data_IF_175854843173
#
_entry.id   IF_175854843173
#
_cell.length_a   1.000
_cell.length_b   1.000
_cell.length_c   1.000
_cell.angle_alpha   90.00
_cell.angle_beta   90.00
_cell.angle_gamma   90.00
#
_symmetry.space_group_name_H-M   'P 1'
#
loop_
_entity.id
_entity.type
_entity.pdbx_description
1 polymer ?
#
# COMPACT_ATOMS: atom_id res chain seq x y z
N UNK A 1 17.34 -6.62 77.76
CA UNK A 1 17.77 -5.54 76.55
C UNK A 1 18.15 -6.32 75.86
N UNK A 2 16.89 -6.54 74.57
CA UNK A 2 16.99 -7.69 73.18
C UNK A 2 16.91 -6.72 72.25
N UNK A 3 18.23 -6.79 71.12
CA UNK A 3 18.03 -6.38 69.95
C UNK A 3 17.25 -6.60 69.10
N UNK A 4 16.43 -5.13 68.45
CA UNK A 4 15.45 -5.66 66.83
C UNK A 4 16.16 -5.39 66.01
N UNK A 5 16.97 -5.68 65.20
CA UNK A 5 16.91 -4.93 63.87
C UNK A 5 17.13 -6.59 62.74
N UNK A 6 16.17 -6.31 62.47
CA UNK A 6 16.49 -7.25 61.06
C UNK A 6 14.93 -7.11 59.97
N UNK A 7 14.60 -5.71 59.61
CA UNK A 7 13.45 -5.59 58.80
C UNK A 7 14.04 -4.62 57.74
N UNK A 8 15.09 -5.06 56.84
CA UNK A 8 15.09 -3.88 55.83
C UNK A 8 15.91 -4.18 54.80
N UNK A 9 15.96 -5.86 54.13
CA UNK A 9 16.54 -6.33 52.77
C UNK A 9 15.32 -7.13 52.18
N UNK A 10 14.13 -6.57 52.16
CA UNK A 10 13.29 -7.82 51.64
C UNK A 10 12.71 -7.34 50.19
N UNK A 11 12.50 -5.81 50.49
CA UNK A 11 11.58 -4.84 49.88
C UNK A 11 12.56 -4.75 48.15
N UNK A 12 13.55 -4.28 47.73
CA UNK A 12 13.81 -4.19 47.13
C UNK A 12 13.98 -4.62 45.57
N UNK A 13 13.69 -5.94 45.53
CA UNK A 13 14.30 -7.03 44.46
C UNK A 13 12.62 -7.32 43.29
N UNK A 14 11.65 -6.10 43.94
CA UNK A 14 10.04 -7.32 43.56
C UNK A 14 10.10 -5.73 42.39
N UNK A 15 10.37 -4.48 42.43
CA UNK A 15 10.33 -4.08 41.37
C UNK A 15 11.06 -3.84 39.40
N UNK A 16 11.79 -4.48 39.44
CA UNK A 16 12.44 -4.68 38.48
C UNK A 16 11.98 -5.41 37.25
N UNK A 17 10.58 -5.99 37.73
CA UNK A 17 10.20 -7.08 36.87
C UNK A 17 9.17 -6.56 36.00
N UNK A 18 8.57 -5.16 35.85
CA UNK A 18 7.65 -4.44 35.12
C UNK A 18 8.09 -3.67 33.80
N UNK A 19 9.63 -3.61 33.42
CA UNK A 19 10.54 -2.98 32.04
C UNK A 19 10.97 -4.54 31.51
N UNK A 20 9.47 -4.94 30.78
CA UNK A 20 9.83 -5.35 29.44
C UNK A 20 8.83 -5.88 28.79
N UNK A 21 8.22 -5.07 27.75
CA UNK A 21 7.56 -5.09 26.64
C UNK A 21 6.74 -4.02 26.17
N UNK A 22 7.59 -3.21 25.50
CA UNK A 22 6.78 -2.40 24.52
C UNK A 22 6.92 -3.46 23.24
N UNK A 23 5.70 -3.95 23.06
CA UNK A 23 5.58 -4.58 22.01
C UNK A 23 5.45 -2.94 20.41
N UNK A 24 6.50 -3.26 19.72
CA UNK A 24 5.95 -1.96 19.00
C UNK A 24 5.32 -3.25 17.92
N UNK A 25 4.03 -2.65 17.96
CA UNK A 25 2.70 -3.17 17.04
C UNK A 25 3.08 -3.08 15.71
N UNK A 26 3.13 -4.04 14.90
CA UNK A 26 3.67 -4.46 13.22
C UNK A 26 2.69 -2.86 13.07
N UNK A 27 3.43 -2.03 11.89
CA UNK A 27 3.03 -1.15 11.41
C UNK A 27 2.00 -1.54 10.24
N UNK A 28 0.30 -2.12 10.38
CA UNK A 28 -0.03 -2.41 9.59
C UNK A 28 -0.27 -1.74 8.37
N UNK A 29 -1.14 -2.44 7.21
CA UNK A 29 -1.32 -2.24 5.62
C UNK A 29 -2.26 -0.81 5.94
N UNK A 30 -1.88 0.41 5.55
CA UNK A 30 -2.82 1.63 5.14
C UNK A 30 -3.00 1.86 3.93
N UNK A 31 -4.41 2.41 4.08
CA UNK A 31 -5.13 2.62 2.52
C UNK A 31 -4.41 3.96 2.17
N UNK A 32 -3.98 4.28 1.01
CA UNK A 32 -3.45 5.33 0.37
C UNK A 32 -3.93 5.80 -0.74
N UNK A 33 -5.30 5.48 -1.41
CA UNK A 33 -5.79 5.58 -2.30
C UNK A 33 -6.25 7.25 -2.60
N UNK A 34 -6.32 7.40 -1.49
CA UNK A 34 -6.96 9.36 -1.59
C UNK A 34 -5.15 10.16 -1.90
N UNK A 35 -4.10 9.57 -2.12
CA UNK A 35 -2.89 10.26 -2.61
C UNK A 35 -3.06 9.89 -3.98
N UNK A 36 -3.37 8.99 -4.55
CA UNK A 36 -3.04 9.05 -5.93
C UNK A 36 -4.16 10.31 -6.57
N UNK A 37 -3.38 10.48 -7.74
CA UNK A 37 -3.78 11.45 -8.37
C UNK A 37 -4.18 10.60 -9.80
N UNK A 38 -5.33 10.42 -10.03
CA UNK A 38 -5.86 10.03 -11.45
C UNK A 38 -6.66 10.76 -12.22
N UNK A 39 -5.88 10.47 -13.75
CA UNK A 39 -6.52 11.81 -14.60
C UNK A 39 -6.99 10.97 -15.54
N UNK A 40 -8.45 11.41 -16.63
CA UNK A 40 -8.72 10.72 -17.39
C UNK A 40 -8.28 11.43 -18.89
N UNK A 41 -7.52 10.80 -19.59
CA UNK A 41 -7.27 11.02 -20.93
C UNK A 41 -7.63 10.71 -22.02
N UNK A 42 -8.95 11.06 -22.39
CA UNK A 42 -9.64 10.44 -23.79
C UNK A 42 -8.24 10.26 -25.03
N UNK A 43 -7.71 11.84 -25.13
CA UNK A 43 -7.25 11.43 -26.53
C UNK A 43 -5.85 10.67 -26.32
N UNK A 44 -5.71 10.44 -25.45
CA UNK A 44 -4.59 8.67 -25.45
C UNK A 44 -5.09 7.44 -25.02
N UNK A 45 -6.64 7.41 -24.55
CA UNK A 45 -7.47 5.72 -24.38
C UNK A 45 -6.80 5.40 -22.91
N UNK A 46 -6.57 6.11 -22.42
CA UNK A 46 -6.09 6.14 -20.60
C UNK A 46 -5.99 6.71 -19.95
N UNK A 47 -6.06 5.75 -18.85
CA UNK A 47 -5.72 6.52 -16.96
C UNK A 47 -5.08 6.87 -17.02
N UNK A 48 -4.51 7.95 -16.65
CA UNK A 48 -2.54 8.52 -16.58
C UNK A 48 -3.00 8.80 -14.51
N UNK A 49 -1.86 8.05 -13.97
CA UNK A 49 -1.87 7.91 -12.98
C UNK A 49 -0.67 8.20 -11.67
N UNK A 50 -1.25 9.16 -10.88
CA UNK A 50 0.42 9.59 -9.88
C UNK A 50 -0.30 8.97 -8.38
N UNK A 51 1.24 8.77 -8.35
CA UNK A 51 1.37 8.36 -6.60
C UNK A 51 2.80 8.92 -5.95
N UNK A 52 2.55 9.96 -4.94
CA UNK A 52 3.68 10.27 -4.27
C UNK A 52 3.46 10.56 -2.88
N UNK A 53 4.59 9.84 -2.70
CA UNK A 53 4.95 9.32 -1.24
C UNK A 53 5.21 10.75 -0.43
N UNK A 54 4.16 11.21 0.64
CA UNK A 54 4.25 12.64 0.71
C UNK A 54 4.50 12.12 2.81
N UNK A 55 4.82 10.89 3.11
CA UNK A 55 5.32 10.29 4.20
C UNK A 55 6.54 11.03 4.65
N UNK A 56 7.12 10.65 6.01
CA UNK A 56 8.79 10.90 5.97
C UNK A 56 8.88 9.48 6.17
N UNK A 57 8.55 8.14 5.44
CA UNK A 57 8.98 6.94 5.55
C UNK A 57 8.70 5.87 4.41
N UNK A 58 9.93 5.02 4.17
CA UNK A 58 9.46 4.64 2.70
C UNK A 58 8.55 4.03 2.75
N UNK A 59 7.70 3.77 1.72
CA UNK A 59 6.67 3.00 1.87
C UNK A 59 7.04 1.64 0.69
N UNK A 60 6.57 0.54 1.20
CA UNK A 60 6.35 -1.00 0.21
C UNK A 60 4.75 -0.98 -0.28
N UNK A 61 5.23 -1.28 -1.48
CA UNK A 61 4.00 -1.32 -2.30
C UNK A 61 3.64 -2.64 -3.18
N UNK A 62 2.66 -3.14 -2.85
CA UNK A 62 2.67 -4.82 -3.47
C UNK A 62 2.94 -5.04 -4.94
N UNK A 63 3.59 -5.49 -5.24
CA UNK A 63 3.41 -5.95 -7.06
C UNK A 63 2.32 -5.40 -7.80
N UNK A 64 1.29 -6.75 -7.54
CA UNK A 64 0.01 -6.52 -7.92
C UNK A 64 -0.85 -5.03 -8.36
N UNK A 65 -0.73 -4.71 -7.08
CA UNK A 65 -1.48 -3.17 -6.66
C UNK A 65 -0.79 -1.94 -7.12
N UNK A 66 -0.02 -2.12 -7.98
CA UNK A 66 0.34 -1.10 -9.04
C UNK A 66 0.91 -1.67 -10.47
N UNK A 67 0.36 -1.00 -11.83
CA UNK A 67 -0.06 -1.17 -12.73
C UNK A 67 1.43 -1.16 -13.38
N UNK A 68 1.99 -2.15 -14.06
CA UNK A 68 3.55 -2.39 -14.82
C UNK A 68 3.31 -1.35 -16.15
N UNK A 69 4.77 -1.61 -16.99
CA UNK A 69 4.60 -0.58 -17.97
C UNK A 69 3.22 -0.53 -19.19
N UNK A 70 3.22 -1.97 -18.71
CA UNK A 70 1.81 -2.42 -19.97
C UNK A 70 0.49 -1.84 -19.72
N UNK A 71 0.62 -1.29 -18.01
CA UNK A 71 -1.07 -0.48 -17.46
C UNK A 71 -1.63 -1.76 -17.25
N UNK A 72 -1.09 -3.07 -16.89
CA UNK A 72 -1.47 -4.43 -16.13
C UNK A 72 -1.35 -4.34 -14.96
N UNK A 73 -2.55 -4.76 -14.23
CA UNK A 73 -2.44 -5.36 -12.72
C UNK A 73 -2.85 -7.11 -12.26
N UNK A 74 -2.61 -7.30 -11.84
CA UNK A 74 -2.16 -8.63 -11.26
C UNK A 74 -3.44 -8.80 -10.31
N UNK A 75 -4.07 -9.75 -10.51
CA UNK A 75 -5.47 -10.47 -9.68
C UNK A 75 -6.28 -9.79 -8.96
N UNK A 76 -6.76 -8.08 -9.76
CA UNK A 76 -7.53 -7.00 -9.30
C UNK A 76 -8.63 -7.14 -9.80
N UNK A 77 -9.19 -7.48 -10.65
CA UNK A 77 -10.82 -7.83 -11.25
C UNK A 77 -11.53 -7.37 -10.84
N UNK A 78 -11.68 -7.78 -9.50
CA UNK A 78 -12.73 -7.35 -8.35
C UNK A 78 -12.70 -6.59 -7.51
N UNK A 79 -11.81 -5.37 -7.59
CA UNK A 79 -11.65 -4.27 -7.26
C UNK A 79 -11.04 -3.18 -7.79
N UNK A 80 -10.65 -3.32 -8.98
CA UNK A 80 -10.43 -2.16 -10.06
C UNK A 80 -11.45 -1.83 -10.91
N UNK A 81 -12.12 -1.00 -10.73
CA UNK A 81 -13.01 -0.80 -12.29
C UNK A 81 -13.30 0.77 -12.53
N UNK A 82 -13.65 0.54 -13.50
CA UNK A 82 -14.08 2.42 -14.45
C UNK A 82 -15.41 2.62 -14.22
N UNK A 83 -16.13 3.70 -13.47
CA UNK A 83 -17.74 3.99 -13.08
C UNK A 83 -17.46 5.03 -14.18
N UNK A 84 -18.72 4.52 -14.64
CA UNK A 84 -19.33 5.56 -15.76
C UNK A 84 -20.62 5.35 -15.93
N UNK A 85 -21.53 6.45 -16.20
CA UNK A 85 -23.07 6.13 -16.48
C UNK A 85 -23.87 5.14 -15.41
N UNK A 86 -23.24 5.18 -14.27
CA UNK A 86 -23.68 4.29 -13.19
C UNK A 86 -23.82 2.89 -13.46
N UNK A 87 -22.73 2.64 -14.38
CA UNK A 87 -22.31 1.13 -14.43
C UNK A 87 -20.85 1.02 -14.35
N UNK A 88 -20.42 -0.24 -13.51
CA UNK A 88 -19.07 -0.44 -13.54
C UNK A 88 -18.33 -1.28 -14.74
N UNK A 89 -17.56 -0.91 -15.00
CA UNK A 89 -16.54 -2.08 -16.00
C UNK A 89 -15.31 -2.14 -15.34
N UNK A 90 -15.52 -3.84 -14.98
CA UNK A 90 -13.94 -4.22 -13.97
C UNK A 90 -12.76 -4.66 -15.17
N UNK A 91 -11.30 -4.01 -14.69
CA UNK A 91 -10.20 -4.81 -15.18
C UNK A 91 -10.30 -6.27 -15.55
N UNK A 92 -9.76 -6.54 -16.63
CA UNK A 92 -9.56 -7.66 -17.14
C UNK A 92 -8.49 -8.47 -16.19
N UNK A 93 -9.18 -9.29 -16.02
CA UNK A 93 -8.09 -10.31 -15.35
C UNK A 93 -7.21 -11.22 -15.71
N UNK A 94 -6.03 -10.84 -15.24
CA UNK A 94 -4.73 -10.90 -15.64
C UNK A 94 -3.70 -11.75 -14.98
N UNK A 95 -2.64 -12.82 -15.30
CA UNK A 95 -1.83 -13.69 -14.28
C UNK A 95 -0.51 -13.18 -14.80
N UNK A 96 0.50 -12.23 -14.32
CA UNK A 96 2.02 -11.67 -15.01
C UNK A 96 2.27 -12.62 -13.84
N UNK A 97 2.16 -14.11 -13.16
CA UNK A 97 2.94 -14.58 -13.10
C UNK A 97 3.52 -14.85 -11.36
N UNK A 98 3.91 -15.62 -10.43
CA UNK A 98 4.20 -16.07 -9.02
C UNK A 98 5.51 -14.89 -8.92
N UNK A 99 5.80 -14.08 -8.77
CA UNK A 99 7.05 -13.62 -7.09
C UNK A 99 7.85 -14.57 -6.27
N UNK A 100 8.53 -15.09 -6.54
CA UNK A 100 9.04 -15.77 -5.30
C UNK A 100 9.75 -14.73 -4.29
N UNK A 101 9.99 -13.89 -4.39
CA UNK A 101 11.17 -12.81 -3.62
C UNK A 101 10.20 -11.37 -3.51
N UNK A 102 9.75 -11.23 -2.45
CA UNK A 102 8.69 -9.89 -2.24
C UNK A 102 8.95 -8.51 -3.86
N UNK A 103 8.23 -8.84 -4.17
CA UNK A 103 8.63 -8.10 -5.88
C UNK A 103 7.67 -6.64 -4.90
N UNK A 104 7.46 -6.34 -3.86
CA UNK A 104 6.97 -4.71 -3.80
C UNK A 104 7.90 -3.60 -3.93
N UNK A 105 7.54 -2.85 -4.61
CA UNK A 105 9.03 -1.76 -5.28
C UNK A 105 8.30 -1.17 -3.83
N UNK A 106 9.86 -0.60 -3.63
CA UNK A 106 9.85 1.04 -2.64
C UNK A 106 9.55 2.09 -3.31
N UNK A 107 8.81 2.97 -2.80
CA UNK A 107 8.63 4.31 -2.77
C UNK A 107 9.31 5.50 -1.57
N UNK A 108 10.55 6.21 -1.79
CA UNK A 108 10.85 7.13 -0.84
C UNK A 108 10.53 8.07 -0.40
N UNK A 109 10.57 8.52 0.69
CA UNK A 109 10.33 10.23 1.08
C UNK A 109 10.17 11.25 -0.29
N UNK A 110 8.82 11.77 -0.27
CA UNK A 110 9.13 12.72 -1.36
C UNK A 110 9.02 12.00 -2.65
N UNK A 111 9.67 10.78 -3.23
CA UNK A 111 9.30 10.64 -4.54
C UNK A 111 7.85 10.48 -5.18
N UNK A 112 7.88 10.54 -6.62
CA UNK A 112 6.41 9.96 -7.01
C UNK A 112 6.93 9.17 -8.18
N UNK A 113 6.07 8.68 -8.26
CA UNK A 113 5.92 7.25 -9.16
C UNK A 113 4.49 7.45 -10.12
N UNK A 114 4.91 7.49 -11.89
CA UNK A 114 3.68 7.37 -12.40
C UNK A 114 3.27 6.16 -13.36
N UNK A 115 2.54 5.28 -13.75
CA UNK A 115 1.98 4.64 -14.42
C UNK A 115 0.37 5.18 -15.01
N UNK A 116 -0.01 4.34 -15.91
CA UNK A 116 -1.10 4.77 -16.98
C UNK A 116 -1.78 2.95 -17.05
N UNK A 117 -3.43 2.85 -17.37
CA UNK A 117 -3.69 2.23 -17.48
C UNK A 117 -4.83 2.02 -18.52
N UNK A 118 -4.41 1.50 -19.89
CA UNK A 118 -5.26 1.82 -20.71
C UNK A 118 -6.96 1.44 -21.02
N UNK A 119 -7.34 2.11 -21.77
CA UNK A 119 -9.26 1.29 -21.46
C UNK A 119 -9.64 0.04 -21.88
N UNK A 120 -8.52 -0.14 -22.55
CA UNK A 120 -8.53 -1.76 -23.25
C UNK A 120 -8.55 -2.56 -22.40
N UNK A 121 -8.37 -2.61 -21.04
CA UNK A 121 -8.30 -2.84 -19.84
C UNK A 121 -9.78 -3.28 -19.62
N UNK A 122 -10.60 -2.92 -20.01
CA UNK A 122 -11.58 -2.41 -18.92
C UNK A 122 -13.00 -2.73 -19.84
N UNK A 123 -13.30 -3.18 -21.45
CA UNK A 123 -13.56 -3.59 -21.61
C UNK A 123 -15.02 -1.99 -22.03
N UNK A 124 -14.22 -0.88 -21.98
CA UNK A 124 -15.73 0.03 -22.58
C UNK A 124 -15.59 -0.12 -23.48
N UNK A 125 -17.28 0.25 -23.63
CA UNK A 125 -18.05 0.26 -25.08
C UNK A 125 -17.53 1.43 -25.57
N UNK A 126 -17.66 2.19 -26.99
CA UNK A 126 -16.86 3.14 -27.38
C UNK A 126 -17.76 4.40 -27.13
N UNK A 127 -18.97 4.29 -27.00
CA UNK A 127 -19.61 5.31 -25.88
C UNK A 127 -19.27 6.10 -24.76
N UNK A 128 -18.85 4.87 -23.72
CA UNK A 128 -18.41 5.52 -22.51
C UNK A 128 -16.87 5.93 -22.63
N UNK A 129 -16.44 5.36 -23.79
CA UNK A 129 -14.55 6.17 -23.65
C UNK A 129 -14.47 7.80 -24.27
N UNK A 130 -16.01 8.15 -24.40
CA UNK A 130 -16.07 9.69 -24.44
C UNK A 130 -16.87 10.29 -23.57
N UNK A 131 -17.28 9.55 -22.99
CA UNK A 131 -18.47 9.87 -21.99
C UNK A 131 -17.20 10.12 -20.21
N UNK A 132 -18.29 10.96 -19.65
CA UNK A 132 -17.43 11.34 -18.14
C UNK A 132 -17.28 10.15 -17.27
N UNK A 133 -15.83 9.56 -16.86
CA UNK A 133 -15.91 8.08 -16.29
C UNK A 133 -14.67 8.62 -15.34
N UNK A 134 -14.80 7.25 -14.36
CA UNK A 134 -13.76 7.85 -12.89
C UNK A 134 -13.10 6.28 -12.85
N UNK A 135 -12.26 5.83 -12.94
CA UNK A 135 -11.07 5.02 -12.39
C UNK A 135 -11.30 4.99 -10.75
N UNK A 136 -11.71 4.15 -10.40
CA UNK A 136 -11.56 3.42 -9.28
C UNK A 136 -10.52 2.19 -8.61
N UNK A 137 -9.52 2.92 -8.03
CA UNK A 137 -7.91 2.20 -7.94
C UNK A 137 -7.79 2.21 -6.84
N UNK A 138 -8.46 1.02 -5.32
CA UNK A 138 -7.91 1.14 -4.44
C UNK A 138 -6.27 1.18 -4.53
N UNK A 139 -5.82 1.32 -3.47
CA UNK A 139 -4.59 1.51 -2.79
C UNK A 139 -4.25 1.23 -1.50
N UNK A 140 -3.15 0.45 -1.28
CA UNK A 140 -1.98 0.04 0.28
C UNK A 140 -0.98 0.21 -0.08
N UNK A 141 -0.39 1.11 1.14
CA UNK A 141 1.16 0.67 1.53
C UNK A 141 0.67 -0.19 2.98
N UNK A 142 2.64 -0.61 3.20
CA UNK A 142 2.89 -1.00 4.56
C UNK A 142 4.46 -0.29 4.69
N UNK A 143 4.56 0.09 5.68
CA UNK A 143 6.20 0.59 5.93
C UNK A 143 7.42 -0.55 5.55
N UNK A 144 8.21 -0.22 4.56
CA UNK A 144 9.59 -0.93 4.61
C UNK A 144 10.23 -1.32 5.77
N UNK A 145 10.25 -2.63 6.05
CA UNK A 145 10.71 -3.32 7.14
C UNK A 145 12.25 -2.41 6.84
N UNK A 146 13.06 -2.22 8.38
CA UNK A 146 14.85 -1.89 7.93
C UNK A 146 15.10 -3.36 7.35
N UNK A 147 16.05 -2.79 6.25
CA UNK A 147 16.62 -3.88 5.73
C UNK A 147 17.92 -4.25 6.27
N UNK A 148 17.61 -5.35 6.88
CA UNK A 148 19.01 -6.32 8.07
C UNK A 148 20.17 -5.98 6.70
N UNK A 149 20.77 -5.00 6.75
CA UNK A 149 22.32 -5.50 5.74
C UNK A 149 23.09 -6.44 6.81
N UNK A 150 23.04 -8.05 5.39
CA UNK A 150 23.97 -8.56 6.03
C UNK A 150 25.58 -7.61 6.14
N UNK A 151 26.05 -7.51 7.07
CA UNK A 151 27.58 -7.36 7.09
C UNK A 151 28.24 -8.68 7.00
#
# INVERSE_FOLDING_TARGET
>A
MIRRETRALFFAVLAVWLMSCSATKPEGRREITHLLRISDNPGSKRFDIELENTSGQTWCIEEGSWPNNLGFLDAHSNDVWVEADGRKYHIKERNLGFCPSSCNFRLAPGDTVRASIPYTEFSLPSSVERSTKKLVLPMWTQSCGARITPR
#
